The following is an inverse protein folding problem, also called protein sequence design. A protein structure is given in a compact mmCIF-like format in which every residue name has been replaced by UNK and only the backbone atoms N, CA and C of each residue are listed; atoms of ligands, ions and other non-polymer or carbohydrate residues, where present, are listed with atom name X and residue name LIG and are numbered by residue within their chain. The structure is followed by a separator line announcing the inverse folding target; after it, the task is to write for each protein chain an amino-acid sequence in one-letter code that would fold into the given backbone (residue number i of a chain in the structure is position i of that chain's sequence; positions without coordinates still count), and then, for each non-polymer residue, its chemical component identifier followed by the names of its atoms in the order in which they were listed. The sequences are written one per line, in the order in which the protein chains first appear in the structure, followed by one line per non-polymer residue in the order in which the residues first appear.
data_IF_658703974575
#
_entry.id   IF_658703974575
#
_cell.length_a   1.000
_cell.length_b   1.000
_cell.length_c   1.000
_cell.angle_alpha   90.00
_cell.angle_beta   90.00
_cell.angle_gamma   90.00
#
_symmetry.space_group_name_H-M   'P 1'
#
loop_
_entity.id
_entity.type
_entity.pdbx_description
1 polymer ?
#
# COMPACT_ATOMS: atom_id res chain seq x y z
N UNK A 1 -59.79 -45.62 55.63
CA UNK A 1 -58.56 -44.40 55.18
C UNK A 1 -57.76 -45.66 54.31
N UNK A 2 -57.48 -45.10 52.56
CA UNK A 2 -57.50 -46.34 51.99
C UNK A 2 -55.78 -45.69 51.60
N UNK A 3 -54.93 -47.57 51.76
CA UNK A 3 -53.99 -47.39 51.19
C UNK A 3 -53.70 -47.12 49.55
N UNK A 4 -52.81 -46.44 49.18
CA UNK A 4 -52.33 -46.06 47.90
C UNK A 4 -50.72 -46.78 47.10
N UNK A 5 -51.56 -47.67 46.36
CA UNK A 5 -50.17 -48.23 45.65
C UNK A 5 -49.78 -47.14 45.21
N UNK A 6 -48.44 -47.33 44.87
CA UNK A 6 -47.42 -46.37 43.63
C UNK A 6 -47.21 -47.63 42.55
N UNK A 7 -47.44 -47.59 41.65
CA UNK A 7 -46.99 -47.82 39.84
C UNK A 7 -46.04 -47.27 39.62
N UNK A 8 -44.91 -47.99 39.73
CA UNK A 8 -43.94 -47.39 38.70
C UNK A 8 -44.11 -47.32 37.54
N UNK A 9 -44.33 -46.19 36.74
CA UNK A 9 -44.48 -46.42 35.22
C UNK A 9 -43.03 -45.95 34.39
N UNK A 10 -42.71 -47.12 33.94
CA UNK A 10 -41.40 -47.13 33.17
C UNK A 10 -41.61 -46.42 31.78
N UNK A 11 -41.60 -44.53 31.61
CA UNK A 11 -41.47 -43.96 30.09
C UNK A 11 -40.44 -45.02 29.52
N UNK A 12 -40.68 -45.51 28.59
CA UNK A 12 -39.14 -45.95 27.60
C UNK A 12 -39.25 -44.62 26.28
N UNK A 13 -38.11 -43.83 26.95
CA UNK A 13 -38.14 -42.92 25.79
C UNK A 13 -37.18 -43.63 24.61
N UNK A 14 -37.89 -43.60 23.15
CA UNK A 14 -37.41 -44.07 22.00
C UNK A 14 -36.66 -43.05 21.82
N UNK A 15 -35.48 -42.93 22.08
CA UNK A 15 -34.49 -42.00 21.21
C UNK A 15 -34.32 -42.49 20.01
N UNK A 16 -35.28 -41.50 18.93
CA UNK A 16 -34.54 -41.40 17.44
C UNK A 16 -33.68 -41.14 17.06
N UNK A 17 -32.37 -42.10 17.12
CA UNK A 17 -31.22 -42.05 16.57
C UNK A 17 -31.16 -40.69 15.39
N UNK A 18 -30.96 -39.03 15.94
CA UNK A 18 -30.69 -38.50 15.47
C UNK A 18 -29.33 -38.84 14.44
N UNK A 19 -29.03 -39.36 13.44
CA UNK A 19 -27.91 -39.62 12.50
C UNK A 19 -26.70 -38.59 12.57
N UNK A 20 -25.92 -38.29 13.39
CA UNK A 20 -25.28 -37.13 13.16
C UNK A 20 -24.55 -36.91 11.34
N UNK A 21 -24.79 -35.97 10.90
CA UNK A 21 -23.75 -36.66 9.26
C UNK A 21 -22.57 -37.09 9.92
N UNK A 22 -22.13 -38.06 9.56
CA UNK A 22 -20.65 -38.35 9.38
C UNK A 22 -19.74 -37.60 8.31
N UNK A 23 -19.32 -36.93 8.50
CA UNK A 23 -18.47 -35.97 7.76
C UNK A 23 -16.95 -37.41 7.41
N UNK A 24 -16.75 -37.75 6.49
CA UNK A 24 -15.37 -38.68 6.60
C UNK A 24 -14.68 -37.98 6.72
N UNK A 25 -13.60 -38.18 7.89
CA UNK A 25 -12.18 -37.76 7.66
C UNK A 25 -11.70 -38.03 6.38
N UNK A 26 -11.26 -36.70 5.94
CA UNK A 26 -10.43 -36.89 4.82
C UNK A 26 -8.84 -37.10 5.40
N UNK A 27 -8.21 -38.27 5.53
CA UNK A 27 -6.86 -38.26 5.46
C UNK A 27 -6.39 -37.38 4.61
N UNK A 28 -5.72 -36.13 5.14
CA UNK A 28 -5.12 -35.65 4.37
C UNK A 28 -3.95 -36.64 3.95
N UNK A 29 -3.93 -36.63 2.97
CA UNK A 29 -2.13 -37.49 2.50
C UNK A 29 -1.08 -36.75 2.86
N UNK A 30 0.05 -37.70 3.18
CA UNK A 30 1.35 -37.63 3.48
C UNK A 30 2.25 -36.50 3.04
N UNK A 31 1.47 -35.43 2.45
CA UNK A 31 2.01 -34.46 1.74
C UNK A 31 2.63 -33.00 2.80
N UNK A 32 3.94 -33.23 2.92
CA UNK A 32 3.88 -31.97 3.91
C UNK A 32 3.42 -30.40 3.43
N UNK A 33 2.52 -30.14 4.01
CA UNK A 33 1.62 -28.65 3.61
C UNK A 33 2.67 -27.62 4.63
N UNK A 34 2.94 -26.74 3.70
CA UNK A 34 3.22 -25.35 4.25
C UNK A 34 2.16 -25.04 5.41
N UNK A 35 3.31 -24.78 6.19
CA UNK A 35 2.37 -24.46 7.87
C UNK A 35 1.62 -23.19 7.80
N UNK A 36 0.53 -23.00 7.83
CA UNK A 36 -0.05 -22.22 8.16
C UNK A 36 -0.24 -22.01 9.52
N UNK A 37 0.61 -20.55 9.96
CA UNK A 37 0.27 -20.34 11.49
C UNK A 37 0.29 -18.87 11.73
N UNK A 38 -0.22 -18.06 12.91
CA UNK A 38 -0.13 -16.93 13.52
C UNK A 38 1.04 -16.54 13.05
N UNK A 39 1.38 -15.37 12.09
CA UNK A 39 2.69 -14.72 11.99
C UNK A 39 2.95 -13.78 13.64
N UNK A 40 4.16 -13.95 13.67
CA UNK A 40 5.08 -13.30 15.36
C UNK A 40 4.79 -11.84 15.43
N UNK A 41 4.14 -11.35 16.11
CA UNK A 41 4.69 -10.18 16.44
C UNK A 41 6.04 -9.56 16.86
N UNK A 42 6.86 -8.80 16.88
CA UNK A 42 7.81 -7.99 16.66
C UNK A 42 8.08 -8.10 18.41
N UNK A 43 9.29 -7.81 19.31
CA UNK A 43 8.69 -7.74 20.61
C UNK A 43 8.87 -5.79 20.41
N UNK A 44 8.96 -5.47 19.88
CA UNK A 44 9.06 -4.09 19.60
C UNK A 44 9.41 -3.52 18.46
N UNK A 45 8.15 -1.89 18.13
CA UNK A 45 8.23 -1.65 17.26
C UNK A 45 7.68 -0.43 16.76
N UNK A 46 8.74 0.70 16.08
CA UNK A 46 8.40 1.79 15.93
C UNK A 46 7.70 2.33 14.74
N UNK A 47 7.05 3.73 14.44
CA UNK A 47 6.81 4.11 13.07
C UNK A 47 7.80 5.41 13.06
N UNK A 48 8.38 5.64 12.27
CA UNK A 48 9.35 6.95 12.08
C UNK A 48 9.59 7.23 13.33
N UNK A 49 10.43 6.50 14.67
CA UNK A 49 10.59 7.15 15.80
C UNK A 49 9.83 6.74 16.52
N UNK A 50 8.37 6.68 16.25
CA UNK A 50 7.27 7.01 17.41
C UNK A 50 7.33 5.57 17.76
N UNK A 51 7.08 5.46 18.79
CA UNK A 51 7.02 3.59 19.51
C UNK A 51 5.24 3.59 19.23
N UNK A 52 5.09 2.42 18.84
CA UNK A 52 4.03 1.40 19.17
C UNK A 52 3.66 0.81 20.05
N UNK A 53 2.69 1.29 21.05
CA UNK A 53 2.43 0.69 22.12
C UNK A 53 1.70 -1.31 22.28
N UNK A 54 2.24 -1.55 21.98
CA UNK A 54 1.90 -2.98 21.30
C UNK A 54 1.56 -3.85 23.15
N UNK A 55 1.52 -3.17 24.18
CA UNK A 55 1.17 -3.82 25.51
C UNK A 55 -0.06 -3.15 25.01
N UNK A 56 -0.82 -2.54 24.43
CA UNK A 56 -2.46 -2.11 24.51
C UNK A 56 -2.81 -3.70 23.54
N UNK A 57 -4.07 -4.35 24.26
CA UNK A 57 -4.69 -4.51 23.42
C UNK A 57 -5.10 -4.56 22.22
N UNK A 58 -5.80 -3.50 21.92
CA UNK A 58 -6.52 -3.45 20.79
C UNK A 58 -5.15 -2.98 19.72
N UNK A 59 -4.24 -2.11 20.31
CA UNK A 59 -2.91 -2.01 19.15
C UNK A 59 -2.40 -3.14 18.78
N UNK A 60 -2.06 -4.52 20.19
CA UNK A 60 -1.51 -5.64 19.05
C UNK A 60 -2.92 -6.38 18.29
N UNK A 61 -3.64 -6.70 18.75
CA UNK A 61 -4.83 -7.56 17.27
C UNK A 61 -4.96 -6.56 16.47
N UNK A 62 -4.96 -5.35 16.09
CA UNK A 62 -4.97 -4.20 15.34
C UNK A 62 -3.78 -4.89 14.24
N UNK A 63 -2.72 -5.02 14.98
CA UNK A 63 -1.28 -5.62 14.09
C UNK A 63 -1.79 -6.60 13.69
N UNK A 64 -1.82 -7.48 14.12
CA UNK A 64 -1.77 -8.80 14.31
C UNK A 64 -2.90 -9.66 12.85
N UNK A 65 -3.64 -8.32 12.85
CA UNK A 65 -5.15 -8.55 11.71
C UNK A 65 -4.31 -7.84 10.56
N UNK A 66 -3.25 -7.37 10.45
CA UNK A 66 -2.99 -6.64 8.84
C UNK A 66 -1.80 -7.37 8.95
N UNK A 67 -0.91 -8.24 9.85
CA UNK A 67 -0.07 -9.20 9.47
C UNK A 67 -0.50 -10.03 9.22
N UNK A 68 -1.83 -11.02 9.68
CA UNK A 68 -2.31 -12.10 8.91
C UNK A 68 -2.55 -11.49 7.17
N UNK A 69 -2.86 -10.47 7.18
CA UNK A 69 -3.54 -9.83 5.84
C UNK A 69 -2.66 -10.19 4.98
N UNK A 70 -1.50 -9.32 5.32
CA UNK A 70 0.12 -9.11 4.33
C UNK A 70 0.27 -10.48 4.44
N UNK A 71 0.60 -11.29 5.03
CA UNK A 71 1.15 -12.14 5.60
C UNK A 71 0.46 -13.74 4.58
N UNK A 72 -1.03 -13.60 4.54
CA UNK A 72 -1.63 -14.88 3.55
C UNK A 72 -2.76 -14.13 2.67
N UNK A 73 -2.38 -12.76 2.26
CA UNK A 73 -2.15 -12.40 0.53
C UNK A 73 -1.22 -12.40 -0.49
N UNK A 74 -1.19 -13.60 -0.18
CA UNK A 74 0.46 -13.99 -1.21
C UNK A 74 0.59 -13.29 -2.11
N UNK A 75 -0.07 -13.86 -3.18
CA UNK A 75 0.21 -12.85 -4.47
C UNK A 75 0.39 -11.52 -4.54
N UNK A 76 -0.74 -10.92 -3.89
CA UNK A 76 -0.58 -9.60 -3.62
C UNK A 76 0.94 -8.90 -2.70
N UNK A 77 1.48 -9.65 -2.07
CA UNK A 77 2.26 -9.56 -1.15
C UNK A 77 3.45 -9.42 -1.63
N UNK A 78 3.80 -10.80 -2.24
CA UNK A 78 4.66 -10.87 -3.60
C UNK A 78 4.93 -9.89 -4.76
N UNK A 79 3.82 -9.41 -5.27
CA UNK A 79 3.88 -8.77 -6.33
C UNK A 79 4.43 -7.15 -5.76
N UNK A 80 3.83 -6.65 -4.64
CA UNK A 80 4.60 -5.64 -3.72
C UNK A 80 6.37 -5.83 -3.64
N UNK A 81 6.74 -6.51 -2.51
CA UNK A 81 8.14 -7.11 -2.80
C UNK A 81 8.73 -7.06 -3.69
N UNK A 82 8.32 -7.79 -4.43
CA UNK A 82 9.36 -7.60 -6.01
C UNK A 82 9.79 -6.40 -6.75
N UNK A 83 8.86 -5.23 -6.00
CA UNK A 83 8.71 -3.91 -6.57
C UNK A 83 9.56 -3.19 -6.34
N UNK A 84 9.84 -3.68 -4.47
CA UNK A 84 10.76 -2.55 -3.98
C UNK A 84 12.03 -1.87 -4.16
N UNK A 85 12.52 -2.55 -4.78
CA UNK A 85 14.17 -2.26 -4.97
C UNK A 85 13.84 -1.38 -6.61
N UNK A 86 12.67 -1.57 -7.56
CA UNK A 86 12.30 -0.26 -8.41
C UNK A 86 12.30 0.67 -8.28
N UNK A 87 11.09 0.67 -7.36
CA UNK A 87 10.61 1.85 -6.21
C UNK A 87 11.69 2.74 -5.48
N UNK A 88 11.77 1.87 -4.45
CA UNK A 88 12.53 2.36 -3.42
C UNK A 88 13.80 3.27 -3.57
N UNK A 89 14.56 2.77 -4.46
CA UNK A 89 15.82 3.14 -5.27
C UNK A 89 15.56 4.68 -5.93
N UNK A 90 14.30 5.41 -6.24
CA UNK A 90 13.74 6.58 -6.37
C UNK A 90 13.20 6.90 -5.53
N UNK A 91 12.05 6.46 -4.82
CA UNK A 91 11.84 7.02 -3.43
C UNK A 91 12.82 7.44 -2.28
N UNK A 92 13.47 6.33 -1.68
CA UNK A 92 14.08 6.98 -0.39
C UNK A 92 14.96 8.12 -0.56
N UNK A 93 16.01 8.61 -1.55
CA UNK A 93 16.73 9.62 -1.52
C UNK A 93 15.85 10.81 -1.66
N UNK A 94 14.16 10.82 -2.21
CA UNK A 94 13.38 11.73 -1.88
C UNK A 94 12.95 12.13 -0.85
N UNK A 95 12.58 11.10 0.08
CA UNK A 95 12.11 10.88 1.48
C UNK A 95 13.61 11.53 2.28
N UNK A 96 14.72 11.00 2.05
CA UNK A 96 15.64 11.59 2.88
C UNK A 96 16.27 13.06 2.12
N UNK A 97 16.40 13.80 1.60
CA UNK A 97 16.44 15.24 1.12
C UNK A 97 15.18 15.74 1.51
N UNK A 98 14.28 15.82 1.82
CA UNK A 98 13.20 16.58 2.34
C UNK A 98 12.88 16.42 3.59
N UNK A 99 13.81 15.62 4.63
CA UNK A 99 13.52 15.12 5.72
C UNK A 99 12.17 14.54 6.44
N UNK A 100 11.73 13.87 5.42
CA UNK A 100 10.52 12.82 5.94
C UNK A 100 11.11 11.54 6.03
N UNK A 101 10.76 10.67 7.43
CA UNK A 101 11.72 9.42 7.98
C UNK A 101 11.50 8.06 6.70
N UNK A 102 12.42 7.50 6.66
CA UNK A 102 12.39 6.35 5.73
C UNK A 102 10.94 5.37 5.58
N UNK A 103 10.79 4.93 6.63
CA UNK A 103 8.94 4.39 6.86
C UNK A 103 8.29 4.89 6.12
N UNK A 104 7.88 6.28 5.57
CA UNK A 104 6.55 6.48 4.67
C UNK A 104 6.92 5.92 3.14
N UNK A 105 8.12 5.13 2.94
CA UNK A 105 8.26 4.16 1.75
C UNK A 105 7.05 3.72 1.73
N UNK A 106 6.67 2.66 3.04
CA UNK A 106 5.94 1.61 3.02
C UNK A 106 4.53 2.31 2.90
N UNK A 107 4.23 3.44 2.90
CA UNK A 107 2.65 4.30 2.56
C UNK A 107 2.20 4.20 1.00
N UNK A 108 3.25 4.09 0.23
CA UNK A 108 3.29 3.60 -1.16
C UNK A 108 3.01 2.43 -1.58
N UNK A 109 3.35 1.35 -0.58
CA UNK A 109 3.29 -0.43 -0.59
C UNK A 109 1.37 -0.24 0.09
N UNK A 110 1.35 0.28 1.02
CA UNK A 110 -0.04 0.73 1.10
C UNK A 110 -1.15 1.12 0.52
N UNK A 111 -0.52 1.82 -0.27
CA UNK A 111 -1.63 2.83 -1.44
C UNK A 111 -1.57 2.30 -2.35
N UNK A 112 -0.66 1.46 -3.18
CA UNK A 112 -0.50 1.15 -4.73
C UNK A 112 -0.17 -0.19 -4.93
N UNK A 113 0.49 -0.56 -3.58
CA UNK A 113 1.15 -2.12 -4.15
C UNK A 113 2.53 -2.01 -4.81
N UNK A 114 3.28 -0.68 -4.87
CA UNK A 114 4.32 -0.04 -5.63
C UNK A 114 3.50 -0.03 -7.19
N UNK A 115 2.85 0.18 -7.46
CA UNK A 115 2.19 -0.32 -8.83
C UNK A 115 1.89 1.37 -9.13
N UNK A 116 2.80 2.05 -10.30
CA UNK A 116 2.17 3.69 -10.78
C UNK A 116 1.31 3.87 -11.46
N UNK A 117 0.64 2.66 -11.88
CA UNK A 117 -0.88 2.32 -13.23
C UNK A 117 -1.79 2.35 -11.63
N UNK A 118 -1.97 2.78 -10.49
CA UNK A 118 -2.99 2.19 -9.51
C UNK A 118 -3.93 3.44 -9.72
N UNK A 119 -5.21 3.58 -9.96
CA UNK A 119 -6.17 4.08 -9.24
C UNK A 119 -7.02 3.56 -8.88
N UNK A 120 -7.93 4.33 -8.18
CA UNK A 120 -8.99 4.18 -6.65
C UNK A 120 -10.34 3.84 -8.03
N UNK A 121 -11.64 3.45 -7.52
CA UNK A 121 -12.82 3.77 -7.57
C UNK A 121 -13.42 5.14 -7.50
N UNK A 122 -12.64 5.78 -6.53
CA UNK A 122 -12.64 7.33 -5.78
C UNK A 122 -11.43 8.13 -6.92
N UNK A 123 -10.96 7.76 -7.44
CA UNK A 123 -9.73 8.31 -9.06
C UNK A 123 -8.58 8.97 -8.24
N UNK A 124 -8.12 8.53 -7.03
CA UNK A 124 -6.72 8.55 -6.52
C UNK A 124 -6.11 8.00 -7.45
N UNK A 125 -4.83 8.31 -7.51
CA UNK A 125 -3.93 7.73 -8.76
C UNK A 125 -2.42 7.77 -7.96
N UNK A 126 -1.66 7.16 -9.21
CA UNK A 126 -0.07 6.49 -8.89
C UNK A 126 0.02 6.25 -7.69
N UNK A 127 1.16 5.59 -7.10
CA UNK A 127 2.07 5.41 -6.25
C UNK A 127 1.70 5.76 -4.78
N UNK A 128 1.52 7.26 -4.82
CA UNK A 128 0.83 7.66 -3.66
C UNK A 128 -0.47 8.50 -3.60
N UNK A 129 -1.38 7.48 -4.59
CA UNK A 129 -2.87 7.43 -4.53
C UNK A 129 -3.60 8.97 -4.08
N UNK A 130 -2.81 9.97 -4.90
CA UNK A 130 -3.08 11.10 -4.93
C UNK A 130 -4.45 11.59 -5.44
N UNK A 131 -5.63 12.04 -4.60
CA UNK A 131 -7.09 12.67 -5.16
C UNK A 131 -6.32 13.87 -6.25
N UNK A 132 -7.32 13.93 -7.18
CA UNK A 132 -7.06 15.15 -7.90
C UNK A 132 -6.81 16.10 -7.35
N UNK A 133 -7.81 16.69 -6.58
CA UNK A 133 -7.49 18.27 -6.07
C UNK A 133 -6.24 18.18 -4.93
N UNK A 134 -5.98 16.96 -4.66
CA UNK A 134 -4.86 17.78 -4.05
C UNK A 134 -3.78 16.91 -4.36
N UNK A 135 -3.50 16.63 -5.47
CA UNK A 135 -2.29 16.57 -6.36
C UNK A 135 -1.99 18.12 -7.03
N UNK A 136 -3.18 18.44 -7.01
CA UNK A 136 -2.97 19.97 -7.51
C UNK A 136 -2.30 21.25 -6.81
N UNK A 137 -3.26 21.04 -5.49
CA UNK A 137 -2.83 21.88 -4.35
C UNK A 137 -1.19 21.28 -3.95
N UNK A 138 -0.68 20.62 -3.93
CA UNK A 138 0.98 20.07 -4.03
C UNK A 138 1.50 20.08 -5.12
N UNK A 139 0.93 20.79 -6.97
CA UNK A 139 1.76 21.51 -7.58
C UNK A 139 1.92 19.99 -8.58
N UNK A 140 1.24 19.22 -8.51
CA UNK A 140 1.27 18.22 -9.48
C UNK A 140 0.06 18.77 -10.52
N UNK A 141 0.74 18.60 -11.93
CA UNK A 141 -0.42 18.92 -13.14
C UNK A 141 -1.29 17.51 -13.17
N UNK A 142 -2.35 17.24 -13.09
CA UNK A 142 -3.36 16.89 -13.27
C UNK A 142 -4.65 17.27 -13.89
N UNK A 143 -4.49 16.04 -15.44
CA UNK A 143 -5.39 16.42 -16.52
C UNK A 143 -5.57 15.12 -17.65
N UNK A 144 -6.28 15.12 -18.33
CA UNK A 144 -6.70 13.41 -19.20
C UNK A 144 -5.92 13.00 -20.47
N UNK A 145 -4.79 14.00 -20.48
CA UNK A 145 -3.61 13.98 -21.25
C UNK A 145 -2.53 13.77 -20.93
N UNK A 146 -2.22 14.38 -19.30
CA UNK A 146 -0.79 14.57 -18.60
C UNK A 146 -1.28 14.34 -17.46
N UNK A 147 -0.87 13.00 -16.27
CA UNK A 147 -1.24 13.57 -15.10
C UNK A 147 0.17 12.98 -14.09
N UNK A 148 0.62 14.54 -13.71
CA UNK A 148 1.74 13.89 -12.48
C UNK A 148 1.62 13.27 -11.30
N UNK A 149 0.20 12.68 -11.47
CA UNK A 149 0.28 12.08 -10.35
C UNK A 149 0.55 10.46 -10.42
N UNK A 150 0.97 10.09 -11.79
CA UNK A 150 2.02 8.83 -12.40
C UNK A 150 2.95 9.01 -12.31
N UNK A 151 3.43 10.51 -12.09
CA UNK A 151 5.20 10.56 -12.72
C UNK A 151 5.76 10.11 -11.03
N UNK A 152 6.75 9.35 -10.94
CA UNK A 152 6.95 8.77 -9.44
C UNK A 152 7.86 9.79 -8.37
N UNK A 153 8.56 10.92 -9.74
CA UNK A 153 9.30 11.32 -8.90
C UNK A 153 8.65 12.96 -8.07
N UNK A 154 7.66 13.28 -9.17
CA UNK A 154 7.07 14.40 -9.24
C UNK A 154 6.01 14.32 -8.05
N UNK A 155 5.02 12.80 -7.92
CA UNK A 155 4.21 12.87 -6.48
C UNK A 155 5.48 11.91 -5.93
N UNK A 156 6.22 11.79 -5.51
CA UNK A 156 7.07 11.44 -4.19
C UNK A 156 6.79 12.90 -3.36
N UNK A 157 7.52 14.10 -4.35
CA UNK A 157 7.86 15.36 -3.84
C UNK A 157 6.56 16.09 -3.19
N UNK A 158 5.46 15.69 -3.97
CA UNK A 158 4.40 16.31 -3.48
C UNK A 158 4.09 15.07 -2.39
N UNK A 159 3.96 14.09 -2.05
CA UNK A 159 3.40 13.35 -0.85
C UNK A 159 4.51 14.10 0.40
N UNK A 160 5.98 14.42 -0.24
CA UNK A 160 7.17 14.03 0.90
C UNK A 160 6.26 16.11 1.00
N UNK A 161 6.02 17.26 0.74
CA UNK A 161 5.74 18.05 1.05
C UNK A 161 4.21 18.27 1.86
N UNK A 162 3.49 17.22 1.47
CA UNK A 162 2.10 16.58 2.15
C UNK A 162 2.18 16.31 3.72
N UNK A 163 3.31 15.36 3.73
CA UNK A 163 3.85 14.77 5.05
C UNK A 163 4.42 15.95 6.13
N UNK A 164 4.87 16.87 5.21
CA UNK A 164 5.54 17.57 6.24
C UNK A 164 4.80 18.38 7.05
N UNK A 165 3.98 19.52 5.73
CA UNK A 165 2.73 19.88 6.55
C UNK A 165 1.57 19.60 7.48
N UNK A 166 1.50 18.23 7.57
CA UNK A 166 0.92 17.22 8.03
C UNK A 166 1.54 16.57 9.38
N UNK A 167 2.96 16.70 9.40
CA UNK A 167 3.82 16.77 10.37
C UNK A 167 4.02 17.73 11.23
N UNK A 168 4.28 19.23 10.44
CA UNK A 168 3.89 21.01 11.14
C UNK A 168 2.46 21.06 11.90
N UNK A 169 1.49 20.81 11.93
CA UNK A 169 0.11 20.41 12.54
C UNK A 169 0.29 19.58 13.49
N UNK A 170 0.39 18.56 13.53
CA UNK A 170 0.41 17.39 14.37
C UNK A 170 1.50 16.98 15.61
N UNK A 171 2.57 17.84 14.95
CA UNK A 171 3.76 16.86 15.83
C UNK A 171 4.03 15.07 15.78
N UNK A 172 3.65 14.79 15.05
CA UNK A 172 3.22 12.91 15.40
C UNK A 172 3.45 12.41 14.13
N UNK A 173 4.48 11.58 13.57
CA UNK A 173 4.34 11.02 12.14
C UNK A 173 3.29 10.04 12.05
N UNK A 174 2.83 9.42 12.77
CA UNK A 174 1.48 8.11 13.46
C UNK A 174 0.35 9.19 13.14
N UNK A 175 0.54 10.57 13.31
CA UNK A 175 -1.01 11.25 13.06
C UNK A 175 -0.80 12.02 11.75
N UNK A 176 0.35 11.71 10.94
CA UNK A 176 1.00 12.61 9.83
C UNK A 176 0.47 11.38 8.76
N UNK A 177 0.87 10.07 8.93
CA UNK A 177 0.45 9.15 8.42
C UNK A 177 -1.48 8.62 8.07
N UNK A 178 -2.03 8.89 9.82
CA UNK A 178 -3.62 8.68 9.41
C UNK A 178 -4.08 10.11 8.80
N UNK A 179 -3.24 11.45 8.99
CA UNK A 179 -3.93 12.53 8.24
C UNK A 179 -3.79 12.33 6.50
N UNK A 180 -2.87 11.79 6.30
CA UNK A 180 -2.53 11.19 4.80
C UNK A 180 -3.86 10.70 4.35
N UNK A 181 -4.59 9.59 4.75
CA UNK A 181 -5.51 8.77 4.87
C UNK A 181 -6.79 10.07 4.95
N UNK A 182 -7.17 10.19 5.82
CA UNK A 182 -8.50 10.77 6.23
C UNK A 182 -8.46 12.47 5.82
N UNK A 183 -7.39 12.66 5.41
CA UNK A 183 -7.54 14.48 5.11
C UNK A 183 -6.98 14.94 6.90
N UNK A 184 -5.97 15.73 6.86
CA UNK A 184 -5.02 16.92 7.61
C UNK A 184 -7.22 17.35 8.45
N UNK A 185 -8.10 18.00 8.53
CA UNK A 185 -9.42 18.59 8.33
C UNK A 185 -9.73 17.35 9.17
N UNK A 186 -9.94 16.70 8.80
CA UNK A 186 -10.79 14.92 9.47
C UNK A 186 -10.30 14.20 10.57
N UNK A 187 -9.04 14.36 10.75
CA UNK A 187 -7.96 14.16 11.99
C UNK A 187 -8.18 15.11 13.17
N UNK A 188 -8.01 16.62 12.72
CA UNK A 188 -8.13 17.39 13.32
C UNK A 188 -9.46 17.03 14.10
N UNK A 189 -10.47 17.23 13.73
CA UNK A 189 -11.57 17.32 14.38
C UNK A 189 -12.35 16.96 15.12
N UNK A 190 -11.97 15.33 14.70
CA UNK A 190 -11.74 13.70 15.84
C UNK A 190 -11.18 13.98 17.03
N UNK A 191 -9.80 14.37 16.67
CA UNK A 191 -8.72 14.39 17.97
C UNK A 191 -9.76 15.80 18.49
N UNK A 192 -10.34 17.07 18.44
CA UNK A 192 -10.92 18.26 18.87
C UNK A 192 -12.41 17.37 19.74
N UNK A 193 -12.70 16.96 18.63
CA UNK A 193 -14.31 16.08 19.91
C UNK A 193 -13.95 15.41 21.00
N UNK A 194 -12.69 14.68 20.79
CA UNK A 194 -12.98 13.75 21.95
C UNK A 194 -11.32 13.87 22.90
N UNK A 195 -10.99 14.83 22.94
CA UNK A 195 -10.13 15.42 23.35
C UNK A 195 -8.78 14.49 23.33
N UNK A 196 -8.50 13.99 22.71
CA UNK A 196 -7.07 13.40 22.15
C UNK A 196 -6.20 13.85 21.39
N UNK A 197 -4.89 13.45 21.68
CA UNK A 197 -3.59 14.24 21.13
C UNK A 197 -2.73 13.30 20.34
N UNK A 198 -2.65 11.54 20.32
CA UNK A 198 -2.30 10.75 19.17
C UNK A 198 -2.95 10.07 19.10
N UNK A 199 -3.03 9.14 18.16
CA UNK A 199 -3.18 8.18 16.66
C UNK A 199 -4.17 6.78 17.34
N UNK A 200 -3.10 6.11 18.93
CA UNK A 200 -3.99 4.99 19.31
C UNK A 200 -5.02 5.29 19.90
N UNK A 201 -5.23 6.63 20.94
CA UNK A 201 -6.31 7.02 21.68
C UNK A 201 -7.66 7.78 20.91
N UNK A 202 -7.17 8.29 19.48
CA UNK A 202 -8.12 9.25 18.96
C UNK A 202 -9.07 8.00 17.90
N UNK A 203 -10.22 7.72 17.90
CA UNK A 203 -10.94 7.21 17.63
C UNK A 203 -11.71 7.96 15.87
N UNK A 204 -10.82 7.15 15.18
CA UNK A 204 -10.69 7.71 13.90
C UNK A 204 -11.94 7.04 12.65
N UNK A 205 -11.94 6.77 11.61
CA UNK A 205 -12.21 5.82 10.83
C UNK A 205 -11.82 4.92 10.38
N UNK A 206 -12.70 3.56 10.52
CA UNK A 206 -12.09 2.34 10.49
C UNK A 206 -11.03 2.36 9.10
N UNK A 207 -11.23 2.69 8.00
CA UNK A 207 -10.25 3.00 7.03
C UNK A 207 -8.88 3.36 8.00
N UNK A 208 -8.80 4.59 8.62
CA UNK A 208 -8.01 5.51 9.04
C UNK A 208 -7.21 4.29 10.29
N UNK A 209 -7.81 3.94 11.37
CA UNK A 209 -7.41 3.40 12.00
C UNK A 209 -6.97 2.02 11.79
N UNK A 210 -7.32 1.44 10.54
CA UNK A 210 -6.39 -0.13 9.80
C UNK A 210 -5.27 1.07 9.36
N UNK A 211 -5.06 2.06 8.68
CA UNK A 211 -4.13 2.30 7.92
C UNK A 211 -2.66 2.38 7.80
N UNK A 212 -2.09 2.79 9.57
CA UNK A 212 -1.06 2.70 9.93
C UNK A 212 -0.57 1.21 10.21
N UNK A 213 -1.45 0.42 10.58
CA UNK A 213 -0.86 -1.17 11.07
C UNK A 213 -0.81 -2.02 9.71
N UNK A 214 -1.70 -1.02 8.83
CA UNK A 214 -1.30 -2.14 7.29
C UNK A 214 -0.06 -1.15 6.65
N UNK A 215 0.90 -0.26 6.86
CA UNK A 215 1.91 0.41 7.07
C UNK A 215 3.08 -0.57 7.65
N UNK A 216 2.80 -0.58 8.78
CA UNK A 216 4.14 -1.34 9.88
C UNK A 216 3.61 -2.58 9.64
N UNK A 217 2.14 -3.42 8.66
CA UNK A 217 2.84 -4.87 8.54
C UNK A 217 3.42 -5.05 7.39
N UNK A 218 3.12 -3.82 6.40
CA UNK A 218 4.00 -3.73 5.05
C UNK A 218 5.70 -3.67 5.71
N UNK A 219 5.86 -2.84 6.72
CA UNK A 219 7.28 -2.68 7.12
C UNK A 219 7.84 -3.78 7.83
N UNK A 220 7.02 -4.42 8.41
CA UNK A 220 7.40 -5.68 9.31
C UNK A 220 7.86 -6.90 8.04
N UNK A 221 6.97 -7.19 7.28
CA UNK A 221 7.12 -8.71 6.30
C UNK A 221 8.11 -7.88 5.19
N UNK A 222 8.42 -6.55 4.73
CA UNK A 222 8.83 -6.03 3.57
C UNK A 222 10.58 -5.81 4.46
N UNK A 223 10.61 -5.57 6.01
CA UNK A 223 12.58 -5.63 6.65
C UNK A 223 13.14 -7.37 6.48
N UNK A 224 11.96 -8.22 6.71
CA UNK A 224 12.61 -9.79 6.54
C UNK A 224 11.42 -10.93 5.80
N UNK A 225 11.22 -10.78 4.68
CA UNK A 225 10.06 -11.55 3.94
C UNK A 225 10.17 -12.64 4.75
N UNK A 226 11.98 -13.86 5.09
CA UNK A 226 11.72 -14.90 5.02
C UNK A 226 10.72 -15.39 6.31
N UNK A 227 11.43 -14.58 7.58
CA UNK A 227 10.72 -14.93 8.91
C UNK A 227 9.15 -14.65 8.60
N UNK A 228 8.63 -14.56 7.77
CA UNK A 228 6.95 -14.11 7.16
C UNK A 228 6.80 -15.17 6.37
N UNK A 229 7.35 -16.06 5.74
CA UNK A 229 7.13 -17.32 4.97
C UNK A 229 7.08 -16.36 3.03
N UNK A 230 8.19 -15.33 3.17
CA UNK A 230 8.19 -15.13 1.89
C UNK A 230 9.58 -15.05 1.29
N UNK A 231 10.14 -16.39 0.48
CA UNK A 231 11.08 -16.84 -0.18
C UNK A 231 11.75 -15.95 -1.37
N UNK A 232 12.66 -14.91 -1.38
CA UNK A 232 12.61 -14.38 -2.54
C UNK A 232 14.38 -14.14 -2.06
N UNK A 233 14.99 -14.33 -3.87
CA UNK A 233 15.99 -14.59 -4.01
C UNK A 233 16.36 -13.02 -4.45
N UNK A 234 17.64 -12.40 -4.29
CA UNK A 234 17.90 -11.34 -4.82
C UNK A 234 18.15 -11.02 -5.73
N UNK A 235 18.03 -11.56 -6.79
CA UNK A 235 17.76 -11.24 -8.28
C UNK A 235 15.72 -11.62 -8.86
N UNK A 236 15.12 -12.38 -7.80
CA UNK A 236 13.72 -12.07 -7.76
C UNK A 236 13.59 -10.80 -8.00
N UNK A 237 13.94 -9.63 -7.36
CA UNK A 237 13.53 -8.22 -7.64
C UNK A 237 13.46 -7.90 -8.33
N UNK A 238 12.39 -7.19 -9.08
CA UNK A 238 12.62 -6.18 -10.14
C UNK A 238 13.97 -5.17 -10.05
N UNK A 239 14.69 -4.77 -10.97
CA UNK A 239 15.58 -3.50 -10.65
C UNK A 239 15.15 -2.37 -11.05
N UNK A 240 15.76 -0.90 -10.56
CA UNK A 240 15.49 0.14 -11.18
C UNK A 240 15.46 0.26 -12.71
N UNK A 241 14.43 1.08 -13.35
CA UNK A 241 14.35 1.52 -14.82
C UNK A 241 15.37 2.50 -15.38
N UNK A 242 16.44 2.38 -15.41
CA UNK A 242 17.75 3.41 -14.84
C UNK A 242 18.44 3.74 -16.02
N UNK A 243 18.38 3.02 -17.08
CA UNK A 243 19.29 2.90 -18.20
C UNK A 243 18.34 4.25 -19.27
N UNK A 244 17.88 5.32 -19.05
CA UNK A 244 17.37 5.97 -19.83
C UNK A 244 18.32 7.86 -19.75
N UNK A 245 17.92 8.46 -21.02
CA UNK A 245 18.62 9.94 -20.53
C UNK A 245 17.26 10.50 -20.53
N UNK A 246 17.41 11.74 -20.30
CA UNK A 246 16.44 12.98 -20.22
C UNK A 246 16.34 13.79 -21.09
N UNK A 247 15.87 14.51 -22.17
CA UNK A 247 15.27 14.62 -22.99
C UNK A 247 14.23 16.05 -23.04
N UNK A 248 14.60 17.30 -23.75
CA UNK A 248 13.22 18.11 -23.45
C UNK A 248 12.53 18.13 -24.87
N UNK A 249 11.25 18.20 -24.53
CA UNK A 249 10.35 17.53 -25.98
C UNK A 249 9.27 19.21 -25.82
N UNK A 250 9.24 19.78 -26.83
CA UNK A 250 8.16 21.27 -27.19
C UNK A 250 7.34 20.99 -28.22
N UNK A 251 6.64 21.84 -28.64
CA UNK A 251 5.59 22.02 -29.70
C UNK A 251 4.04 21.81 -28.96
N UNK A 252 3.71 22.59 -30.28
CA UNK A 252 1.84 22.72 -29.59
C UNK A 252 1.24 21.29 -29.81
N UNK A 253 1.72 20.33 -30.92
CA UNK A 253 0.98 19.24 -30.97
C UNK A 253 1.76 18.13 -30.74
N UNK A 254 1.75 17.41 -29.68
CA UNK A 254 2.64 16.12 -29.57
C UNK A 254 2.16 14.83 -29.60
N UNK A 255 2.56 14.43 -30.46
CA UNK A 255 2.36 12.79 -30.48
C UNK A 255 3.75 12.02 -30.17
N UNK A 256 2.85 11.25 -28.75
CA UNK A 256 3.91 10.83 -28.25
C UNK A 256 4.82 9.15 -28.89
N UNK A 257 3.79 8.21 -29.68
CA UNK A 257 4.59 7.52 -30.81
C UNK A 257 5.50 8.34 -31.62
N UNK A 258 5.29 9.15 -32.40
CA UNK A 258 6.07 9.91 -32.62
C UNK A 258 7.79 10.40 -32.73
N UNK A 259 7.31 10.96 -31.06
CA UNK A 259 8.54 11.08 -30.60
C UNK A 259 9.15 9.92 -29.88
N UNK A 260 8.73 9.06 -29.57
CA UNK A 260 9.56 7.64 -29.58
C UNK A 260 10.05 7.26 -30.61
N UNK A 261 9.50 7.16 -31.82
CA UNK A 261 10.18 6.86 -33.41
C UNK A 261 11.45 7.72 -32.74
N UNK A 262 11.37 8.59 -32.92
CA UNK A 262 12.75 9.98 -33.04
C UNK A 262 13.96 9.84 -32.35
N UNK A 263 13.77 8.83 -31.33
CA UNK A 263 14.44 8.62 -30.78
C UNK A 263 14.55 6.79 -30.42
N UNK A 264 14.34 6.39 -31.66
CA UNK A 264 14.51 4.83 -31.82
C UNK A 264 13.88 3.79 -30.93
N UNK A 265 12.91 4.24 -29.79
CA UNK A 265 12.45 3.41 -29.10
C UNK A 265 10.91 3.11 -29.62
N UNK A 266 9.90 2.80 -28.76
CA UNK A 266 8.13 2.22 -29.25
C UNK A 266 7.45 3.42 -27.67
N UNK A 267 6.42 3.75 -27.79
CA UNK A 267 5.56 4.73 -26.84
C UNK A 267 5.28 3.67 -26.34
N UNK A 268 5.15 2.41 -26.01
CA UNK A 268 5.42 1.79 -24.29
C UNK A 268 6.09 1.85 -23.65
N UNK A 269 7.86 1.61 -24.02
CA UNK A 269 9.02 1.69 -23.05
C UNK A 269 9.35 3.32 -22.93
N UNK A 270 8.19 4.38 -23.82
CA UNK A 270 8.32 5.86 -23.38
C UNK A 270 7.51 5.73 -22.47
N UNK A 271 5.98 5.83 -22.60
CA UNK A 271 5.49 5.36 -21.18
C UNK A 271 5.56 4.92 -20.31
N UNK A 272 6.13 3.95 -20.06
CA UNK A 272 6.67 2.93 -18.73
C UNK A 272 7.71 3.83 -18.20
N UNK A 273 8.22 4.47 -18.61
CA UNK A 273 9.48 5.78 -17.74
C UNK A 273 8.88 6.62 -18.01
N UNK A 274 7.45 7.03 -18.11
CA UNK A 274 6.66 8.10 -18.07
C UNK A 274 5.20 8.09 -17.96
N UNK A 275 5.27 7.48 -17.19
CA UNK A 275 3.24 7.04 -16.72
C UNK A 275 2.22 8.01 -16.75
N UNK A 276 3.06 9.38 -16.38
CA UNK A 276 2.11 10.75 -16.47
C UNK A 276 2.00 10.87 -18.01
N UNK A 277 2.09 9.90 -19.11
CA UNK A 277 1.73 10.59 -20.46
C UNK A 277 0.14 9.48 -20.66
N UNK A 278 -0.98 10.20 -20.49
CA UNK A 278 -2.06 9.60 -20.29
C UNK A 278 -2.79 9.25 -21.50
N UNK A 279 -2.41 10.01 -22.80
CA UNK A 279 -3.35 9.97 -23.82
C UNK A 279 -1.66 9.92 -24.75
N UNK A 280 -2.04 9.38 -26.11
CA UNK A 280 -1.28 9.00 -26.98
C UNK A 280 -0.85 10.34 -27.70
N UNK A 281 -1.37 12.04 -27.45
CA UNK A 281 -1.62 12.96 -28.29
C UNK A 281 -1.30 13.94 -26.43
N UNK A 282 -1.09 15.19 -26.60
CA UNK A 282 -0.66 16.37 -26.05
C UNK A 282 -1.09 17.50 -26.68
N UNK A 283 -2.17 18.39 -26.50
CA UNK A 283 -2.10 19.76 -27.34
C UNK A 283 -1.50 20.54 -25.42
N UNK A 284 -0.04 20.92 -25.90
CA UNK A 284 0.50 21.70 -25.27
C UNK A 284 0.11 23.38 -25.27
N UNK A 285 -0.95 23.76 -24.86
CA UNK A 285 -1.31 25.35 -25.15
C UNK A 285 -0.81 25.95 -24.61
N UNK A 286 0.10 25.34 -23.33
CA UNK A 286 0.91 26.58 -22.92
C UNK A 286 2.05 26.81 -23.00
N UNK A 287 2.38 25.78 -24.28
CA UNK A 287 3.76 26.24 -24.34
C UNK A 287 5.19 25.19 -23.64
N UNK A 288 4.38 24.82 -22.65
CA UNK A 288 5.61 24.33 -21.63
C UNK A 288 7.10 23.36 -22.11
N UNK A 289 7.97 23.15 -21.84
CA UNK A 289 9.18 22.58 -22.04
C UNK A 289 8.62 21.46 -21.75
N UNK A 290 8.52 19.80 -21.51
CA UNK A 290 8.70 18.54 -21.09
C UNK A 290 9.87 17.91 -21.03
N UNK A 291 10.16 17.45 -20.09
CA UNK A 291 11.28 16.03 -19.70
C UNK A 291 11.06 15.12 -19.41
N UNK A 292 11.26 14.43 -20.80
CA UNK A 292 10.76 13.04 -21.01
C UNK A 292 12.03 12.13 -20.70
N UNK A 293 11.66 10.97 -20.06
CA UNK A 293 12.94 9.66 -19.95
C UNK A 293 12.73 9.20 -20.91
N UNK A 294 13.94 8.87 -21.88
CA UNK A 294 14.01 8.06 -23.28
C UNK A 294 14.60 6.91 -22.92
N UNK A 295 14.34 5.89 -23.11
CA UNK A 295 14.95 4.40 -22.98
C UNK A 295 16.37 4.66 -23.35
N UNK A 296 17.50 3.57 -22.98
CA UNK A 296 18.52 3.52 -23.34
C UNK A 296 18.37 2.42 -24.80
N UNK A 297 19.04 2.30 -25.66
CA UNK A 297 19.59 1.38 -26.76
C UNK A 297 18.66 -0.10 -26.54
N UNK A 298 19.52 -0.47 -25.44
CA UNK A 298 19.34 -1.73 -24.81
C UNK A 298 18.17 -2.17 -23.82
N UNK A 299 17.44 -0.97 -23.44
CA UNK A 299 16.55 -0.86 -21.99
C UNK A 299 15.74 -1.80 -22.00
N UNK A 300 15.61 -2.57 -23.27
CA UNK A 300 14.28 -3.75 -23.34
C UNK A 300 14.72 -5.19 -23.23
N UNK A 301 16.33 -4.92 -23.62
CA UNK A 301 17.36 -6.58 -23.85
C UNK A 301 17.31 -7.19 -22.43
N UNK A 302 18.19 -5.26 -21.67
CA UNK A 302 18.66 -6.15 -20.56
C UNK A 302 17.40 -5.74 -19.30
N UNK A 303 17.44 -7.32 -18.76
CA UNK A 303 17.21 -7.76 -17.58
C UNK A 303 17.14 -9.21 -17.02
#
# INVERSE_FOLDING_TARGET
MKRLTLYAATCAVLLAGCSQPSYSQVSAGGEEFSAIALPALPEKLDFAGEEVPLEYFDVREALQRELLVTSYMHSGTFRTLLNMKRYFSVIEPILERNGIPDDFKYLCMAESALNPETVSPAGAAGLWQFMPKTGREYGLAVGSQVDERYDIEKSTEAACAYLRDAYERFGSWTLAAAAYNAGNAGVSRRMEIQGTENYYDTFLPQETMRYLYRILSLKIVGSDPEAYGFRLRGDDYYGPLDDYRTVEVSGRDIKWPEVAGRYGTNYKMLRLLNPWMRDYVYDNKEGRILKVKVPGRNFRAAR
#
